data_IF_758280246545
#
_entry.id   IF_758280246545
#
_cell.length_a   1.000
_cell.length_b   1.000
_cell.length_c   1.000
_cell.angle_alpha   90.00
_cell.angle_beta   90.00
_cell.angle_gamma   90.00
#
_symmetry.space_group_name_H-M   'P 1'
#
loop_
_entity.id
_entity.type
_entity.pdbx_description
1 polymer ?
#
# COMPACT_ATOMS: atom_id res chain seq x y z
N UNK A 1 -4.93 -8.65 -1.54
CA UNK A 1 -5.77 -7.63 -0.67
C UNK A 1 -5.45 -7.09 0.29
N UNK A 2 -5.82 -5.77 1.21
CA UNK A 2 -4.92 -5.23 2.23
C UNK A 2 -6.22 -4.82 3.27
N UNK A 3 -5.35 -5.08 4.54
CA UNK A 3 -6.09 -4.24 5.35
C UNK A 3 -5.67 -3.20 6.30
N UNK A 4 -5.74 -2.20 6.64
CA UNK A 4 -5.34 -0.60 6.72
C UNK A 4 -5.43 0.25 5.77
N UNK A 5 -4.76 1.34 5.96
CA UNK A 5 -4.87 2.65 4.92
C UNK A 5 -3.51 2.73 4.45
N UNK A 6 -3.62 2.91 3.05
CA UNK A 6 -2.28 3.91 2.39
C UNK A 6 -1.71 5.05 2.00
N UNK A 7 -0.78 5.10 1.65
CA UNK A 7 -0.27 6.74 1.21
C UNK A 7 -0.44 7.62 2.59
N UNK A 8 -1.03 7.60 3.57
CA UNK A 8 -1.47 8.58 4.48
C UNK A 8 0.19 9.01 5.40
N UNK A 9 0.99 7.86 5.21
CA UNK A 9 2.36 8.27 6.75
C UNK A 9 2.91 9.18 5.43
N UNK A 10 3.30 8.76 3.94
CA UNK A 10 3.59 9.37 3.20
C UNK A 10 3.46 10.72 3.03
N UNK A 11 2.23 10.96 3.07
CA UNK A 11 1.63 12.35 2.64
C UNK A 11 1.60 13.26 4.45
N UNK A 12 1.76 12.44 5.09
CA UNK A 12 2.08 13.21 6.80
C UNK A 12 3.42 13.66 6.61
N UNK A 13 4.39 12.90 6.11
CA UNK A 13 5.53 13.00 6.20
C UNK A 13 5.81 14.53 5.54
N UNK A 14 5.48 14.16 3.92
CA UNK A 14 5.59 15.46 2.88
C UNK A 14 5.31 16.82 3.32
N UNK A 15 3.94 16.47 4.35
CA UNK A 15 3.03 18.12 4.94
C UNK A 15 4.35 18.61 6.17
N UNK A 16 4.87 17.59 7.05
CA UNK A 16 6.05 18.30 7.76
C UNK A 16 7.32 18.62 7.40
N UNK A 17 7.61 18.41 6.24
CA UNK A 17 8.85 18.56 5.39
C UNK A 17 8.31 19.81 4.89
N UNK A 18 7.05 20.29 3.78
CA UNK A 18 6.66 21.35 3.59
C UNK A 18 6.43 22.58 4.56
N UNK A 19 6.56 22.29 6.14
CA UNK A 19 6.69 23.12 7.16
C UNK A 19 4.91 23.40 7.02
N UNK A 20 4.33 22.47 6.31
CA UNK A 20 2.42 22.70 6.41
C UNK A 20 2.01 22.11 7.64
N UNK A 21 0.99 22.60 8.33
CA UNK A 21 -0.01 22.13 9.21
C UNK A 21 -1.34 21.77 9.11
N UNK A 22 -1.41 21.86 7.90
CA UNK A 22 -2.76 21.64 7.16
C UNK A 22 -3.08 20.34 6.95
N UNK A 23 -4.05 19.18 6.98
CA UNK A 23 -4.36 17.76 6.98
C UNK A 23 -3.79 17.42 8.13
N UNK A 24 -3.88 17.70 9.36
CA UNK A 24 -3.26 17.17 10.73
C UNK A 24 -4.10 15.86 10.91
N UNK A 25 -4.83 15.05 10.63
CA UNK A 25 -5.28 14.01 10.71
C UNK A 25 -3.77 13.12 9.69
N UNK A 26 -3.37 13.83 8.28
CA UNK A 26 -2.50 12.69 7.83
C UNK A 26 -1.37 12.69 8.53
N UNK A 27 -0.63 13.99 8.90
CA UNK A 27 0.16 14.23 9.87
C UNK A 27 0.31 13.60 10.95
N UNK A 28 -0.66 13.09 11.56
CA UNK A 28 -1.00 12.43 12.97
C UNK A 28 -0.67 10.85 12.66
N UNK A 29 -1.02 10.38 11.23
CA UNK A 29 -1.11 9.19 10.76
C UNK A 29 0.50 8.50 10.78
N UNK A 30 1.22 9.72 10.40
CA UNK A 30 2.62 9.39 9.69
C UNK A 30 3.43 9.29 11.19
N UNK A 31 2.83 10.18 12.69
CA UNK A 31 3.48 10.45 13.67
C UNK A 31 3.36 9.28 14.54
N UNK A 32 2.06 8.84 14.36
CA UNK A 32 1.57 7.39 15.28
C UNK A 32 0.80 6.60 13.89
N UNK A 33 1.12 5.63 13.30
CA UNK A 33 0.38 4.68 12.69
C UNK A 33 -0.43 3.80 13.21
N UNK A 34 -1.24 3.45 12.99
CA UNK A 34 -2.25 2.62 13.50
C UNK A 34 -2.40 1.15 12.60
N UNK A 35 -1.47 0.05 13.10
CA UNK A 35 -1.84 -0.72 12.44
C UNK A 35 -3.03 -2.02 12.62
N UNK A 36 -3.66 -2.05 11.31
CA UNK A 36 -4.41 -3.85 12.06
C UNK A 36 -3.97 -4.63 12.49
N UNK A 37 -3.77 -4.52 13.33
CA UNK A 37 -3.15 -6.06 14.35
C UNK A 37 -4.12 -7.29 14.23
N UNK A 38 -5.64 -7.03 14.46
CA UNK A 38 -6.49 -8.04 14.55
C UNK A 38 -6.54 -8.50 13.20
N UNK A 39 -6.00 -8.04 12.10
CA UNK A 39 -6.66 -8.69 10.61
C UNK A 39 -5.51 -9.53 10.46
N UNK A 40 -4.65 -9.76 11.04
CA UNK A 40 -3.30 -11.18 10.93
C UNK A 40 -3.96 -12.28 10.96
N UNK A 41 -4.21 -12.71 12.15
CA UNK A 41 -5.13 -13.86 12.58
C UNK A 41 -6.37 -14.20 11.46
N UNK A 42 -6.93 -13.09 11.23
CA UNK A 42 -8.34 -13.30 10.47
C UNK A 42 -7.62 -13.50 8.87
N UNK A 43 -7.18 -12.95 8.38
CA UNK A 43 -6.01 -13.71 7.16
C UNK A 43 -5.77 -14.95 6.96
N UNK A 44 -5.17 -15.37 7.96
CA UNK A 44 -4.61 -16.63 8.16
C UNK A 44 -6.17 -17.73 8.38
N UNK A 45 -7.09 -17.59 9.17
CA UNK A 45 -7.99 -18.66 9.39
C UNK A 45 -8.71 -18.27 8.03
N UNK A 46 -8.66 -17.12 6.90
CA UNK A 46 -8.95 -17.39 5.75
C UNK A 46 -8.29 -17.72 4.74
N UNK A 47 -7.26 -18.35 5.23
CA UNK A 47 -6.25 -19.19 3.97
C UNK A 47 -5.55 -18.40 3.37
N UNK A 48 -5.19 -17.12 3.81
CA UNK A 48 -3.59 -16.14 3.45
C UNK A 48 -2.75 -17.77 2.90
N UNK A 49 -2.46 -17.25 1.87
CA UNK A 49 -1.17 -18.10 0.86
C UNK A 49 0.06 -17.22 1.15
N UNK A 50 -0.16 -16.15 1.21
CA UNK A 50 0.68 -14.95 1.85
C UNK A 50 0.78 -13.63 2.21
N UNK A 51 1.49 -13.28 3.24
CA UNK A 51 1.25 -11.67 3.61
C UNK A 51 2.60 -11.48 3.66
N UNK A 52 2.06 -9.61 3.75
CA UNK A 52 3.40 -9.63 4.24
C UNK A 52 2.68 -7.53 5.35
N UNK A 53 3.56 -6.88 5.87
CA UNK A 53 3.43 -5.66 6.11
C UNK A 53 4.11 -4.71 4.92
N UNK A 54 3.37 -3.29 5.07
CA UNK A 54 3.41 -2.55 3.99
C UNK A 54 4.68 -1.34 5.29
N UNK A 55 5.69 -1.70 4.73
CA UNK A 55 6.92 -1.01 5.82
C UNK A 55 7.20 0.14 4.81
N UNK A 56 7.81 -0.71 3.65
CA UNK A 56 8.83 0.06 2.68
C UNK A 56 7.46 0.89 1.45
N UNK A 57 6.62 0.32 1.36
CA UNK A 57 5.63 0.71 0.14
C UNK A 57 4.60 -0.56 -0.43
N UNK A 58 3.66 -0.19 -0.67
CA UNK A 58 3.15 -1.28 -1.05
C UNK A 58 3.48 -1.72 -2.45
N UNK A 59 4.10 -1.50 -3.34
CA UNK A 59 5.06 -1.96 -4.13
C UNK A 59 6.23 -2.73 -3.97
N UNK A 60 7.16 -2.26 -3.13
CA UNK A 60 8.17 -3.03 -2.38
C UNK A 60 7.61 -3.87 -1.90
N UNK A 61 6.96 -3.93 -1.11
CA UNK A 61 6.92 -5.00 -0.47
C UNK A 61 6.15 -6.31 -0.89
N UNK A 62 4.95 -5.61 -1.90
CA UNK A 62 4.24 -7.21 -3.03
C UNK A 62 5.60 -7.42 -3.59
N UNK A 63 6.44 -6.60 -4.24
CA UNK A 63 7.17 -7.70 -4.95
C UNK A 63 8.00 -8.56 -4.43
N UNK A 64 8.10 -8.27 -3.12
CA UNK A 64 9.19 -10.02 -2.47
C UNK A 64 7.99 -10.86 -2.35
N UNK A 65 6.62 -10.26 -2.31
CA UNK A 65 5.81 -11.63 -2.38
C UNK A 65 5.69 -12.36 -3.69
N UNK A 66 5.84 -12.01 -4.95
CA UNK A 66 5.90 -12.20 -6.22
C UNK A 66 6.93 -12.74 -6.24
N UNK A 67 8.10 -11.80 -5.99
CA UNK A 67 9.64 -12.64 -6.46
C UNK A 67 9.69 -13.94 -5.69
N UNK A 68 9.71 -14.00 -4.53
CA UNK A 68 9.47 -15.47 -3.55
C UNK A 68 8.57 -16.59 -4.66
N UNK A 69 7.65 -16.07 -4.75
CA UNK A 69 6.15 -16.76 -5.06
C UNK A 69 6.43 -17.21 -6.72
N UNK A 70 7.77 -16.37 -7.48
CA UNK A 70 7.45 -17.07 -9.06
C UNK A 70 6.38 -16.92 -9.96
N UNK A 71 5.74 -15.57 -9.32
CA UNK A 71 4.61 -15.19 -9.82
C UNK A 71 4.66 -13.86 -9.94
N UNK A 72 3.52 -13.18 -10.97
CA UNK A 72 3.17 -11.60 -10.53
C UNK A 72 1.98 -11.33 -9.89
N UNK A 73 2.14 -10.17 -9.78
CA UNK A 73 0.73 -9.61 -9.19
C UNK A 73 0.45 -8.16 -10.09
N UNK A 74 -0.95 -7.99 -10.61
CA UNK A 74 -1.49 -6.65 -10.90
C UNK A 74 -2.60 -5.87 -9.87
N UNK A 75 -1.73 -4.67 -9.49
CA UNK A 75 -2.62 -3.88 -8.59
C UNK A 75 -3.65 -3.19 -9.51
N UNK A 76 -4.83 -3.17 -8.75
CA UNK A 76 -5.82 -2.44 -9.69
C UNK A 76 -6.63 -0.74 -8.76
N UNK A 77 -5.81 0.61 -9.87
CA UNK A 77 -6.32 1.90 -9.59
C UNK A 77 -7.98 1.77 -8.98
N UNK A 78 -8.64 1.17 -9.47
CA UNK A 78 -9.59 1.16 -8.96
C UNK A 78 -10.05 0.62 -7.62
N UNK A 79 -9.16 -0.84 -6.87
CA UNK A 79 -9.19 -1.34 -5.67
C UNK A 79 -8.53 -0.11 -4.52
N UNK A 80 -7.93 0.93 -5.23
CA UNK A 80 -6.73 1.76 -4.27
C UNK A 80 -7.55 3.21 -4.35
N UNK A 81 -8.78 3.38 -5.28
CA UNK A 81 -9.14 4.54 -4.80
C UNK A 81 -9.77 5.42 -4.02
N UNK A 82 -10.06 4.60 -2.40
CA UNK A 82 -10.48 5.27 -1.32
C UNK A 82 -9.05 5.77 -0.88
N UNK A 83 -7.98 5.12 -1.01
CA UNK A 83 -6.65 5.29 -0.25
C UNK A 83 -5.76 6.67 -1.48
N UNK A 84 -6.30 6.76 -2.51
CA UNK A 84 -5.71 8.09 -3.55
C UNK A 84 -6.32 9.35 -3.08
N UNK A 85 -7.91 9.24 -2.59
CA UNK A 85 -9.11 10.20 -2.37
C UNK A 85 -8.78 10.56 -1.12
N UNK A 86 -8.19 10.15 -0.02
CA UNK A 86 -8.02 10.17 1.20
C UNK A 86 -6.31 11.31 1.03
N UNK A 87 -5.49 10.85 -0.09
CA UNK A 87 -4.30 12.18 0.40
C UNK A 87 -4.39 12.82 -1.21
N UNK A 88 -5.49 13.01 -2.05
CA UNK A 88 -5.20 13.71 -3.33
C UNK A 88 -4.89 15.16 -2.49
N UNK A 89 -6.19 15.34 -1.82
CA UNK A 89 -5.95 17.09 -0.92
C UNK A 89 -4.44 17.50 -0.91
N UNK A 90 -3.94 16.71 0.04
CA UNK A 90 -2.93 17.20 0.26
C UNK A 90 -1.68 17.00 -0.28
N UNK A 91 -1.67 16.10 -1.62
CA UNK A 91 -0.88 16.10 -3.16
C UNK A 91 -1.02 17.20 -4.27
N UNK A 92 -2.59 17.73 -3.93
CA UNK A 92 -2.97 18.82 -4.95
C UNK A 92 -1.86 19.96 -3.89
N UNK A 93 -2.39 20.04 -2.79
CA UNK A 93 -1.25 21.43 -2.08
C UNK A 93 0.25 21.56 -2.57
N UNK A 94 0.67 20.31 -2.25
CA UNK A 94 2.01 19.72 -2.23
C UNK A 94 2.49 20.18 -3.95
N UNK A 95 1.84 19.81 -5.02
CA UNK A 95 2.32 19.71 -6.25
C UNK A 95 3.05 18.12 -6.65
N UNK A 96 2.22 16.80 -5.80
CA UNK A 96 2.43 15.85 -5.59
C UNK A 96 1.36 14.85 -6.41
N UNK A 97 2.07 13.74 -6.49
CA UNK A 97 1.35 13.24 -7.52
C UNK A 97 0.81 11.75 -6.12
N UNK A 98 -0.85 11.73 -5.87
CA UNK A 98 -0.82 10.95 -4.69
C UNK A 98 -1.09 9.23 -5.01
N UNK A 99 -0.52 8.97 -6.32
CA UNK A 99 -0.18 7.72 -6.79
C UNK A 99 1.06 7.17 -5.88
N UNK A 100 1.92 8.21 -6.44
CA UNK A 100 3.32 7.93 -5.58
C UNK A 100 3.29 7.42 -3.98
N UNK A 101 2.58 8.43 -3.50
CA UNK A 101 2.39 7.95 -2.08
C UNK A 101 1.53 6.81 -1.69
N UNK A 102 0.25 6.65 -2.27
CA UNK A 102 0.07 4.97 -1.93
C UNK A 102 0.56 3.77 -2.52
N UNK A 103 0.86 3.85 -3.93
CA UNK A 103 2.04 2.34 -4.06
C UNK A 103 3.36 2.45 -3.79
N UNK A 104 3.68 3.48 -3.18
CA UNK A 104 5.14 3.77 -2.75
C UNK A 104 6.09 4.21 -1.50
N UNK A 105 4.59 5.03 -1.23
CA UNK A 105 4.88 5.27 0.52
C UNK A 105 5.04 4.12 1.29
N UNK A 106 6.17 4.28 2.24
CA UNK A 106 6.30 3.64 3.21
C UNK A 106 5.33 3.65 4.47
N UNK A 107 6.20 3.10 5.64
CA UNK A 107 5.25 3.43 7.31
C UNK A 107 3.83 3.57 7.32
N UNK A 108 3.13 2.70 6.69
CA UNK A 108 1.71 2.73 6.89
C UNK A 108 1.22 1.87 7.62
N UNK A 109 1.91 0.57 7.41
CA UNK A 109 1.78 -0.15 8.26
C UNK A 109 0.76 -0.99 8.38
N UNK A 110 -0.19 -0.53 6.99
CA UNK A 110 -0.84 -2.05 6.33
C UNK A 110 -0.73 -3.54 6.15
N UNK A 111 -1.39 -4.26 6.01
CA UNK A 111 -1.07 -5.92 6.13
C UNK A 111 -1.51 -5.81 4.48
N UNK A 112 -0.46 -6.73 3.58
CA UNK A 112 -1.03 -7.06 2.17
C UNK A 112 -0.72 -8.48 2.25
N UNK A 113 -2.15 -9.26 1.99
CA UNK A 113 -2.39 -10.83 1.63
C UNK A 113 -2.64 -11.17 0.25
N UNK A 114 -2.56 -12.55 0.16
CA UNK A 114 -2.97 -13.04 -0.54
C UNK A 114 -3.92 -13.98 -0.59
N UNK A 115 -5.36 -14.17 -1.34
CA UNK A 115 -6.41 -15.21 -0.67
C UNK A 115 -6.88 -15.83 -2.06
N UNK A 116 -6.59 -17.26 -2.06
CA UNK A 116 -7.18 -18.33 -3.25
C UNK A 116 -8.52 -18.02 -3.19
N UNK A 117 -9.33 -17.54 -2.19
CA UNK A 117 -10.85 -17.63 -2.27
C UNK A 117 -11.18 -16.30 -2.46
N UNK A 118 -12.64 -16.06 -1.08
CA UNK A 118 -12.87 -14.83 -1.05
C UNK A 118 -12.01 -14.45 0.02
N UNK A 119 -12.13 -13.01 -0.11
CA UNK A 119 -11.44 -11.60 0.50
C UNK A 119 -12.49 -11.79 1.60
N UNK A 120 -11.94 -11.91 3.18
CA UNK A 120 -12.10 -11.64 4.74
C UNK A 120 -13.11 -10.80 4.80
N UNK A 121 -13.54 -10.28 5.67
CA UNK A 121 -13.90 -9.28 6.71
C UNK A 121 -12.61 -8.03 6.89
N UNK A 122 -13.14 -7.04 6.51
CA UNK A 122 -11.48 -6.08 7.39
C UNK A 122 -11.01 -5.88 6.06
N UNK A 123 -11.06 -6.49 4.99
CA UNK A 123 -9.67 -6.74 4.08
C UNK A 123 -10.56 -6.35 2.52
N UNK A 124 -9.81 -5.52 1.83
CA UNK A 124 -10.29 -4.94 0.76
C UNK A 124 -9.50 -5.33 -0.77
N UNK A 125 -9.81 -6.39 -1.56
CA UNK A 125 -9.46 -6.57 -2.95
C UNK A 125 -8.51 -5.35 -3.46
N UNK A 126 -7.22 -5.52 -4.11
CA UNK A 126 -6.48 -4.35 -4.59
C UNK A 126 -5.93 -4.69 -6.00
N UNK A 127 -6.12 -6.32 -5.92
CA UNK A 127 -5.12 -6.59 -7.24
C UNK A 127 -5.77 -8.31 -7.55
N UNK A 128 -4.75 -8.65 -8.07
CA UNK A 128 -4.82 -10.14 -8.63
C UNK A 128 -3.30 -10.71 -8.92
N UNK A 129 -3.35 -12.18 -8.55
CA UNK A 129 -2.06 -13.08 -8.51
C UNK A 129 -1.79 -13.32 -9.71
N UNK A 130 -0.94 -13.31 -10.91
CA UNK A 130 -1.16 -13.93 -12.04
C UNK A 130 0.28 -14.54 -12.54
N UNK A 131 0.39 -14.84 -13.95
CA UNK A 131 1.13 -16.00 -14.41
C UNK A 131 2.63 -14.92 -14.73
N UNK A 132 3.39 -15.35 -14.65
CA UNK A 132 4.88 -14.61 -15.24
C UNK A 132 5.14 -13.97 -13.78
N UNK A 133 6.67 -13.25 -13.92
CA UNK A 133 7.17 -12.24 -12.94
C UNK A 133 6.54 -10.54 -13.04
N UNK A 134 6.81 -10.07 -11.54
CA UNK A 134 6.75 -9.13 -11.45
C UNK A 134 5.68 -7.94 -11.17
N UNK A 135 5.13 -7.13 -10.82
CA UNK A 135 4.44 -6.05 -9.77
C UNK A 135 3.72 -5.33 -11.54
N UNK A 136 2.71 -5.03 -11.31
CA UNK A 136 2.10 -4.25 -12.83
C UNK A 136 0.77 -3.72 -11.83
N UNK A 137 0.47 -2.42 -12.09
CA UNK A 137 -0.69 -1.58 -12.20
C UNK A 137 -1.68 -1.28 -13.41
N UNK A 138 -2.50 -1.88 -13.28
CA UNK A 138 -3.62 -1.75 -14.27
C UNK A 138 -3.35 -2.17 -15.27
N UNK A 139 -2.62 -3.96 -15.63
CA UNK A 139 -2.11 -4.53 -16.65
C UNK A 139 -0.48 -3.79 -17.34
N UNK A 140 -0.12 -2.62 -16.66
CA UNK A 140 1.08 -2.40 -17.06
C UNK A 140 2.23 -2.13 -15.86
N UNK A 141 3.53 -2.40 -16.91
CA UNK A 141 4.86 -2.23 -15.29
C UNK A 141 4.70 -1.37 -15.07
N UNK A 142 4.85 -1.04 -13.33
CA UNK A 142 4.96 0.22 -12.67
C UNK A 142 6.16 0.65 -12.95
N UNK A 143 6.87 1.75 -13.34
CA UNK A 143 7.92 2.36 -13.58
C UNK A 143 8.08 3.84 -12.38
N UNK A 144 7.12 3.98 -11.66
CA UNK A 144 7.19 5.15 -10.40
C UNK A 144 7.79 4.54 -9.28
N UNK A 145 7.65 5.59 -8.50
CA UNK A 145 8.67 5.36 -6.91
C UNK A 145 8.30 4.06 -6.83
N UNK A 146 8.88 2.82 -6.48
CA UNK A 146 8.58 2.00 -5.83
C UNK A 146 8.55 1.70 -3.93
N UNK A 147 8.77 2.19 -3.34
CA UNK A 147 9.29 2.40 -2.01
C UNK A 147 10.44 2.61 -1.95
N UNK A 148 10.96 2.35 -0.35
CA UNK A 148 12.22 2.65 0.18
C UNK A 148 13.01 1.35 -0.06
N UNK A 149 14.58 1.56 -0.66
CA UNK A 149 15.22 0.27 -0.89
C UNK A 149 16.22 0.62 0.41
N UNK A 150 16.23 -0.45 1.47
CA UNK A 150 17.26 -0.65 2.59
C UNK A 150 18.27 -0.81 2.21
N UNK A 151 19.37 -1.09 1.09
CA UNK A 151 20.01 -1.54 0.96
C UNK A 151 20.65 -1.56 -0.41
N UNK A 152 21.58 -0.67 -1.08
CA UNK A 152 21.93 -0.51 -2.38
C UNK A 152 23.43 -0.54 -1.85
#
# INVERSE_FOLDING_TARGET
AVAGELGRSAAGHALLDAGSDAFPELIARHRVPEPPYGQGPVAADAGASAMTDVSDGLVADLRHIAAASGLGIDLSTAGLAADHDAVAGAAARLGADPWAWVLGGGEDHALAACFPGAVPPGWRAIGTVVGGAGLRVDGRDWTGYAGWESFN
#
